data_IF_466805780248
#
_entry.id   IF_466805780248
#
_cell.length_a   1.000
_cell.length_b   1.000
_cell.length_c   1.000
_cell.angle_alpha   90.00
_cell.angle_beta   90.00
_cell.angle_gamma   90.00
#
_symmetry.space_group_name_H-M   'P 1'
#
loop_
_entity.id
_entity.type
_entity.pdbx_description
1 polymer ?
#
# COMPACT_ATOMS: atom_id res chain seq x y z
N UNK A 1 8.97 -7.23 -11.40
CA UNK A 1 8.10 -6.95 -10.79
C UNK A 1 8.44 -5.44 -10.16
N UNK A 2 8.40 -4.31 -10.49
CA UNK A 2 7.93 -2.90 -9.94
C UNK A 2 7.09 -3.00 -8.69
N UNK A 3 8.01 -1.89 -7.62
CA UNK A 3 7.52 -1.60 -6.09
C UNK A 3 7.54 -0.34 -5.92
N UNK A 4 6.40 0.69 -6.30
CA UNK A 4 5.80 1.59 -5.33
C UNK A 4 5.01 1.94 -4.35
N UNK A 5 5.99 2.27 -3.67
CA UNK A 5 5.22 2.93 -1.71
C UNK A 5 4.72 4.89 -2.52
N UNK A 6 3.39 4.97 -1.96
CA UNK A 6 2.90 6.17 -2.35
C UNK A 6 2.81 6.81 -0.33
N UNK A 7 3.43 7.81 -0.07
CA UNK A 7 3.47 8.32 1.02
C UNK A 7 3.38 10.03 0.58
N UNK A 8 3.37 10.59 1.79
CA UNK A 8 3.42 12.28 2.04
C UNK A 8 3.69 12.88 3.24
N UNK A 9 4.59 14.28 3.64
CA UNK A 9 4.42 14.61 4.42
C UNK A 9 3.70 14.61 5.49
N UNK A 10 2.39 14.64 5.20
CA UNK A 10 1.35 14.30 5.72
C UNK A 10 0.20 14.09 5.90
N UNK A 11 -0.26 13.42 7.03
CA UNK A 11 -2.38 13.11 6.08
C UNK A 11 -3.02 14.18 5.43
N UNK A 12 -3.99 13.33 5.16
CA UNK A 12 -4.48 14.26 4.27
C UNK A 12 -3.99 15.15 2.78
N UNK A 13 -2.95 14.82 2.74
CA UNK A 13 -1.95 15.24 1.07
C UNK A 13 -2.61 14.82 -0.45
N UNK A 14 -3.49 14.15 -0.48
CA UNK A 14 -3.95 13.75 -1.27
C UNK A 14 -3.11 12.34 -2.35
N UNK A 15 -2.41 11.55 -1.32
CA UNK A 15 -2.21 10.03 -1.53
C UNK A 15 -3.36 9.16 -1.88
N UNK A 16 -4.15 8.95 -1.39
CA UNK A 16 -5.54 8.07 -1.93
C UNK A 16 -5.84 8.19 -3.35
N UNK A 17 -5.77 9.59 -3.39
CA UNK A 17 -6.35 9.92 -4.71
C UNK A 17 -5.47 9.81 -5.91
N UNK A 18 -4.02 10.12 -5.61
CA UNK A 18 -2.80 9.66 -6.47
C UNK A 18 -2.70 8.17 -6.66
N UNK A 19 -2.64 7.18 -5.63
CA UNK A 19 -2.82 5.74 -5.66
C UNK A 19 -3.90 5.56 -6.36
N UNK A 20 -5.08 5.73 -6.26
CA UNK A 20 -6.17 4.93 -6.44
C UNK A 20 -6.31 5.25 -8.38
N UNK A 21 -5.82 6.98 -8.55
CA UNK A 21 -5.57 6.94 -10.27
C UNK A 21 -4.41 6.59 -10.78
N UNK A 22 -3.27 6.50 -10.47
CA UNK A 22 -2.14 5.11 -10.60
C UNK A 22 -2.53 3.85 -10.85
N UNK A 23 -3.03 3.30 -9.94
CA UNK A 23 -3.80 2.25 -10.05
C UNK A 23 -4.94 1.90 -11.49
N UNK A 24 -5.61 2.63 -11.23
CA UNK A 24 -6.98 2.89 -12.61
C UNK A 24 -5.80 2.87 -13.45
N UNK A 25 -4.98 4.06 -14.03
CA UNK A 25 -4.73 4.07 -15.03
C UNK A 25 -3.85 3.48 -15.71
N UNK A 26 -3.32 2.17 -14.63
CA UNK A 26 -1.85 1.36 -14.93
C UNK A 26 -2.67 -0.36 -14.98
N UNK A 27 -3.58 -0.19 -14.38
CA UNK A 27 -4.98 -1.52 -14.47
C UNK A 27 -5.65 -0.95 -16.12
N UNK A 28 -5.42 0.16 -16.14
CA UNK A 28 -6.58 0.49 -17.92
C UNK A 28 -5.08 0.55 -18.96
N UNK A 29 -3.91 1.07 -18.90
CA UNK A 29 -2.69 0.37 -19.97
C UNK A 29 -2.52 -1.74 -19.84
N UNK A 30 -3.91 -2.20 -19.25
CA UNK A 30 -3.19 -3.63 -19.25
C UNK A 30 -2.42 -4.73 -18.34
N UNK A 31 -1.87 -3.76 -17.51
CA UNK A 31 -1.00 -4.28 -16.59
C UNK A 31 -1.72 -5.02 -15.52
N UNK A 32 -1.17 -6.02 -14.67
CA UNK A 32 -1.29 -6.45 -13.51
C UNK A 32 -0.94 -5.42 -12.03
N UNK A 33 -1.37 -4.97 -11.59
CA UNK A 33 -1.76 -4.17 -10.31
C UNK A 33 -1.94 -4.53 -9.05
N UNK A 34 -1.07 -5.33 -8.29
CA UNK A 34 -1.36 -5.52 -7.07
C UNK A 34 -1.41 -4.13 -6.05
N UNK A 35 -2.53 -3.89 -5.50
CA UNK A 35 -2.72 -2.59 -4.13
C UNK A 35 -2.10 -3.28 -3.35
N UNK A 36 -2.40 -2.42 -1.82
CA UNK A 36 -1.61 -2.85 -0.83
C UNK A 36 -1.82 -1.30 -0.13
N UNK A 37 -2.76 -1.50 0.84
CA UNK A 37 -2.48 -0.43 2.39
C UNK A 37 -1.58 -0.74 3.13
N UNK A 38 -1.05 0.11 3.50
CA UNK A 38 -0.02 -0.05 4.97
C UNK A 38 -1.05 0.53 6.20
N UNK A 39 -1.02 -0.78 7.12
CA UNK A 39 -1.99 -0.60 8.33
C UNK A 39 -3.22 -0.92 8.19
N UNK A 40 -4.15 -0.96 9.45
CA UNK A 40 -5.78 -1.48 9.73
C UNK A 40 -6.30 -0.92 9.02
N UNK A 41 -7.06 -0.64 8.25
CA UNK A 41 -8.01 0.41 7.24
C UNK A 41 -8.80 -0.92 6.02
N UNK A 42 -10.31 -0.19 5.92
CA UNK A 42 -11.12 -0.95 5.45
C UNK A 42 -11.93 -0.08 3.90
N UNK A 43 -11.95 0.85 4.50
CA UNK A 43 -12.57 2.12 3.58
C UNK A 43 -11.50 2.01 2.23
N UNK A 44 -10.35 2.61 1.98
CA UNK A 44 -8.81 2.63 1.15
C UNK A 44 -8.61 2.02 0.54
N UNK A 45 -8.79 0.47 0.57
CA UNK A 45 -8.37 -1.14 0.41
C UNK A 45 -9.96 -1.34 -0.31
N UNK A 46 -11.34 -0.85 -0.64
CA UNK A 46 -12.36 -1.33 -0.94
C UNK A 46 -12.42 -0.56 -2.53
N UNK A 47 -11.29 1.04 -1.98
CA UNK A 47 -11.08 2.01 -3.48
C UNK A 47 -10.10 1.51 -4.71
N UNK A 48 -8.96 1.13 -3.97
CA UNK A 48 -8.23 0.72 -4.38
C UNK A 48 -7.86 -0.78 -5.08
N UNK A 49 -8.88 -1.67 -4.75
CA UNK A 49 -9.25 -3.17 -5.06
C UNK A 49 -10.16 -2.35 -6.40
N UNK A 50 -11.34 -1.31 -6.35
CA UNK A 50 -12.23 -1.13 -7.41
C UNK A 50 -10.74 -0.68 -8.78
N UNK A 51 -10.11 0.22 -7.88
CA UNK A 51 -9.08 0.82 -9.58
C UNK A 51 -8.23 0.11 -9.85
N UNK A 52 -7.87 -1.05 -9.13
CA UNK A 52 -7.02 -2.09 -9.84
C UNK A 52 -7.52 -3.17 -10.61
N UNK A 53 -8.73 -3.51 -10.14
CA UNK A 53 -9.31 -4.65 -10.61
C UNK A 53 -9.02 -5.93 -10.12
N UNK A 54 -7.94 -5.88 -8.43
CA UNK A 54 -7.70 -6.75 -7.99
C UNK A 54 -7.78 -6.30 -6.76
N UNK A 55 -7.48 -7.70 -5.65
CA UNK A 55 -8.35 -7.28 -3.92
C UNK A 55 -6.99 -6.46 -3.47
N UNK A 56 -7.13 -5.52 -2.84
CA UNK A 56 -6.02 -4.47 -2.04
C UNK A 56 -6.30 -5.67 -0.27
N UNK A 57 -4.90 -5.62 0.10
CA UNK A 57 -4.71 -6.37 0.87
C UNK A 57 -3.89 -5.33 2.26
N UNK A 58 -4.10 -5.15 3.13
CA UNK A 58 -3.43 -4.87 4.18
C UNK A 58 -1.93 -5.13 4.93
N UNK A 59 -1.03 -4.20 5.05
CA UNK A 59 0.58 -5.02 5.60
C UNK A 59 0.33 -3.80 6.66
N UNK A 60 -0.02 -4.41 7.93
CA UNK A 60 -0.37 -4.12 9.46
C UNK A 60 0.51 -4.22 10.67
N UNK A 61 1.53 -3.36 10.34
CA UNK A 61 3.22 -3.85 11.65
C UNK A 61 2.09 -3.53 12.71
N UNK A 62 1.37 -3.53 13.07
CA UNK A 62 0.68 -3.26 14.71
C UNK A 62 0.01 -4.64 14.80
N UNK A 63 -0.92 -5.22 13.78
CA UNK A 63 -1.73 -6.32 13.72
C UNK A 63 -0.36 -7.68 13.57
N UNK A 64 0.19 -7.67 12.54
CA UNK A 64 1.06 -8.68 12.01
C UNK A 64 2.41 -8.64 12.27
N UNK A 65 3.18 -9.57 12.29
CA UNK A 65 4.85 -9.67 12.80
C UNK A 65 5.42 -9.55 11.42
N UNK A 66 6.44 -8.88 11.31
CA UNK A 66 6.89 -8.37 10.31
C UNK A 66 7.27 -9.46 9.37
N UNK A 67 7.35 -10.86 9.48
CA UNK A 67 7.24 -11.88 8.90
C UNK A 67 6.09 -12.22 7.70
N UNK A 68 5.26 -11.87 9.06
CA UNK A 68 3.73 -12.34 8.17
C UNK A 68 3.53 -11.62 6.65
N UNK A 69 4.01 -10.36 6.98
CA UNK A 69 3.86 -8.95 6.33
C UNK A 69 4.23 -8.87 5.13
N UNK A 70 6.18 -9.64 4.99
CA UNK A 70 6.58 -10.15 3.54
C UNK A 70 5.95 -11.29 3.34
N UNK A 71 5.59 -12.25 3.92
CA UNK A 71 5.17 -13.07 3.06
C UNK A 71 3.89 -13.02 2.52
N UNK A 72 2.83 -11.95 3.10
CA UNK A 72 1.61 -11.45 2.71
C UNK A 72 2.30 -10.66 1.61
N UNK A 73 3.04 -9.71 1.21
CA UNK A 73 3.45 -8.99 0.53
C UNK A 73 3.96 -10.04 -0.88
N UNK A 74 4.92 -10.99 -0.84
CA UNK A 74 5.78 -11.66 -1.65
C UNK A 74 4.42 -12.26 -2.52
N UNK A 75 3.86 -13.30 -1.69
CA UNK A 75 2.22 -14.14 -2.09
C UNK A 75 1.37 -13.54 -3.15
N UNK A 76 1.22 -12.12 -2.63
CA UNK A 76 -0.32 -11.48 -3.25
C UNK A 76 0.41 -10.78 -4.77
N UNK A 77 1.88 -10.09 -4.36
CA UNK A 77 2.33 -9.94 -5.38
C UNK A 77 3.40 -10.28 -6.80
N UNK A 78 3.44 -11.76 -6.14
CA UNK A 78 4.12 -13.05 -7.24
C UNK A 78 3.85 -13.04 -8.84
N UNK A 79 1.71 -12.58 -9.31
CA UNK A 79 1.83 -12.47 -10.41
C UNK A 79 1.17 -10.88 -11.12
N UNK A 80 2.07 -9.86 -10.54
CA UNK A 80 2.02 -8.71 -10.45
C UNK A 80 2.60 -8.10 -11.49
N UNK A 81 2.41 -7.16 -12.18
CA UNK A 81 3.28 -6.67 -12.87
C UNK A 81 4.20 -5.26 -12.35
N UNK A 82 3.45 -4.97 -11.17
CA UNK A 82 3.47 -3.99 -10.96
C UNK A 82 2.39 -3.62 -9.24
N UNK A 83 3.24 -3.55 -8.46
CA UNK A 83 2.71 -3.27 -6.91
C UNK A 83 2.57 -1.94 -6.43
N UNK A 84 1.24 -1.30 -6.05
CA UNK A 84 1.56 0.14 -5.09
C UNK A 84 1.12 0.31 -4.16
N UNK A 85 2.08 0.20 -3.01
CA UNK A 85 1.68 0.35 -1.55
C UNK A 85 1.62 1.93 -1.11
N UNK A 86 0.03 2.17 -0.40
CA UNK A 86 -0.16 3.06 -0.31
C UNK A 86 0.06 3.22 1.50
N UNK A 87 1.20 4.48 1.92
CA UNK A 87 1.08 4.83 3.10
C UNK A 87 0.31 5.44 4.27
N UNK A 88 0.09 5.00 4.78
CA UNK A 88 -1.02 5.76 6.35
C UNK A 88 -0.27 7.19 6.84
N UNK A 89 -1.08 7.59 6.99
CA UNK A 89 -0.61 9.13 7.82
C UNK A 89 0.40 10.19 6.84
N UNK A 90 1.42 10.33 7.46
CA UNK A 90 2.69 11.32 7.06
C UNK A 90 4.15 9.48 6.94
N UNK A 91 5.06 10.40 6.34
CA UNK A 91 6.01 9.56 6.37
C UNK A 91 6.91 9.07 7.32
N UNK A 92 7.33 10.17 8.29
CA UNK A 92 7.77 9.90 9.51
C UNK A 92 6.84 9.27 10.80
N UNK A 93 5.46 9.34 10.28
CA UNK A 93 4.34 8.57 11.28
C UNK A 93 4.59 7.54 11.81
N UNK A 94 4.37 7.07 12.78
CA UNK A 94 4.73 6.06 13.35
C UNK A 94 3.70 5.51 14.90
N UNK A 95 3.46 4.22 15.48
CA UNK A 95 3.57 4.29 16.81
C UNK A 95 4.52 3.64 17.40
N UNK A 96 6.01 3.38 17.01
CA UNK A 96 6.92 2.86 18.05
C UNK A 96 7.55 4.38 18.21
N UNK A 97 8.08 4.12 19.31
CA UNK A 97 8.84 5.45 19.80
C UNK A 97 10.51 5.83 19.26
N UNK A 98 10.37 4.29 18.35
CA UNK A 98 12.29 3.79 17.55
C UNK A 98 11.61 4.55 16.01
N UNK A 99 10.48 4.91 15.70
CA UNK A 99 10.00 5.12 14.38
C UNK A 99 10.36 3.88 13.64
N UNK A 100 10.39 2.27 14.24
CA UNK A 100 10.61 1.47 13.57
C UNK A 100 9.69 0.72 12.34
N UNK A 101 7.97 1.43 12.78
CA UNK A 101 6.22 0.98 12.27
C UNK A 101 6.03 2.24 11.51
N UNK A 102 7.26 3.62 10.84
CA UNK A 102 6.68 4.56 9.85
C UNK A 102 6.59 3.70 8.75
N UNK A 103 6.47 5.09 7.79
CA UNK A 103 6.75 4.26 6.03
C UNK A 103 7.61 4.40 5.48
N UNK A 104 8.70 5.82 6.43
CA UNK A 104 10.46 5.60 6.01
C UNK A 104 10.81 4.25 6.62
N UNK A 105 10.69 3.48 7.28
CA UNK A 105 10.86 2.22 7.91
C UNK A 105 10.83 1.08 6.95
N UNK A 106 10.09 0.86 5.92
CA UNK A 106 9.84 0.13 5.35
C UNK A 106 10.39 -0.34 3.85
#
# INVERSE_FOLDING_TARGET
MKRLLISAAHKSSGKTTVTTGLAAALSARGLAVQPFKKGPDYIDPMGLARASGRPCFNLDPYLMPAHEIAASFERHAAAADITLVEGNKGLYDGLALDGSNSNAAL
#
